data_IF_482492692270
#
_entry.id   IF_482492692270
#
_cell.length_a   1.000
_cell.length_b   1.000
_cell.length_c   1.000
_cell.angle_alpha   90.00
_cell.angle_beta   90.00
_cell.angle_gamma   90.00
#
_symmetry.space_group_name_H-M   'P 1'
#
loop_
_entity.id
_entity.type
_entity.pdbx_description
1 polymer ?
#
# COMPACT_ATOMS: atom_id res chain seq x y z
N UNK A 1 -10.42 20.80 -35.20
CA UNK A 1 -10.45 19.68 -34.94
C UNK A 1 -9.67 18.66 -35.41
N UNK A 2 -8.23 18.25 -34.67
CA UNK A 2 -8.29 17.85 -33.21
C UNK A 2 -6.53 18.16 -33.18
N UNK A 3 -5.99 18.19 -32.27
CA UNK A 3 -4.58 18.76 -32.12
C UNK A 3 -3.60 17.03 -31.62
N UNK A 4 -2.52 17.30 -32.58
CA UNK A 4 -1.54 16.08 -32.23
C UNK A 4 -0.76 16.41 -31.45
N UNK A 5 -1.25 15.45 -30.38
CA UNK A 5 -0.11 15.47 -29.04
C UNK A 5 1.19 15.22 -29.12
N UNK A 6 2.22 16.06 -28.88
CA UNK A 6 3.16 16.15 -29.29
C UNK A 6 3.74 15.40 -27.82
N UNK A 7 4.19 14.10 -28.17
CA UNK A 7 4.97 13.80 -26.70
C UNK A 7 5.67 14.39 -26.04
N UNK A 8 5.46 14.64 -24.43
CA UNK A 8 6.36 15.47 -23.86
C UNK A 8 7.45 14.59 -24.17
N UNK A 9 9.14 15.17 -24.57
CA UNK A 9 10.08 15.03 -23.68
C UNK A 9 10.41 14.12 -22.43
N UNK A 10 10.52 13.07 -22.48
CA UNK A 10 10.88 12.43 -20.88
C UNK A 10 12.30 12.24 -20.20
N UNK A 11 12.32 13.41 -19.29
CA UNK A 11 13.62 13.83 -18.51
C UNK A 11 13.87 12.24 -17.68
N UNK A 12 14.69 11.60 -18.78
CA UNK A 12 15.52 10.08 -17.73
C UNK A 12 15.77 10.27 -16.51
N UNK A 13 16.02 11.75 -16.01
CA UNK A 13 16.79 11.52 -14.20
C UNK A 13 15.58 11.89 -13.38
N UNK A 14 14.33 11.89 -13.72
CA UNK A 14 13.28 12.26 -12.82
C UNK A 14 12.91 11.31 -12.78
N UNK A 15 12.35 10.69 -11.42
CA UNK A 15 12.22 9.67 -11.34
C UNK A 15 10.39 9.52 -11.69
N UNK A 16 10.13 8.71 -12.91
CA UNK A 16 8.93 9.01 -13.18
C UNK A 16 7.86 8.81 -12.77
N UNK A 17 6.64 9.25 -12.55
CA UNK A 17 5.56 8.36 -12.14
C UNK A 17 5.23 6.62 -12.17
N UNK A 18 5.93 5.93 -12.80
CA UNK A 18 6.16 4.86 -13.18
C UNK A 18 7.32 4.62 -11.56
N UNK A 19 8.12 4.87 -11.51
CA UNK A 19 8.88 4.36 -10.44
C UNK A 19 8.67 4.03 -9.15
N UNK A 20 8.24 5.57 -8.87
CA UNK A 20 7.23 5.42 -7.68
C UNK A 20 6.56 4.08 -7.39
N UNK A 21 5.30 3.61 -8.25
CA UNK A 21 4.62 2.55 -8.29
C UNK A 21 5.34 1.76 -8.65
N UNK A 22 6.42 1.42 -8.94
CA UNK A 22 6.73 -0.01 -8.73
C UNK A 22 7.88 -0.15 -7.89
N UNK A 23 8.15 0.56 -6.67
CA UNK A 23 8.34 0.98 -5.67
C UNK A 23 7.43 0.22 -4.68
N UNK A 24 6.30 0.53 -4.69
CA UNK A 24 4.84 0.26 -4.00
C UNK A 24 4.21 -0.79 -4.10
N UNK A 25 4.87 -1.58 -5.58
CA UNK A 25 4.43 -3.27 -6.03
C UNK A 25 5.45 -4.10 -5.22
N UNK A 26 6.63 -3.71 -4.09
CA UNK A 26 7.86 -4.43 -3.97
C UNK A 26 7.36 -4.81 -2.36
N UNK A 27 7.22 -6.05 -1.94
CA UNK A 27 6.65 -6.34 -0.52
C UNK A 27 7.45 -5.87 0.83
N UNK A 28 8.52 -5.55 0.50
CA UNK A 28 9.50 -4.85 1.15
C UNK A 28 8.86 -3.49 1.70
N UNK A 29 8.80 -2.76 0.56
CA UNK A 29 7.82 -1.26 0.87
C UNK A 29 6.37 -1.28 1.07
N UNK A 30 5.59 -2.60 0.95
CA UNK A 30 4.29 -2.50 1.25
C UNK A 30 3.77 -3.38 2.14
N UNK A 31 3.10 -3.35 2.97
CA UNK A 31 2.74 -4.32 3.68
C UNK A 31 1.51 -4.81 3.61
N UNK A 32 0.63 -4.12 2.59
CA UNK A 32 -0.69 -4.91 1.93
C UNK A 32 -0.40 -5.40 0.43
N UNK A 33 0.78 -5.97 0.39
CA UNK A 33 1.03 -6.60 -1.01
C UNK A 33 0.28 -7.55 -1.34
N UNK A 34 -0.08 -8.18 -0.35
CA UNK A 34 -0.94 -9.65 -0.97
C UNK A 34 -2.49 -9.10 -1.34
N UNK A 35 -2.96 -8.70 0.11
CA UNK A 35 -4.33 -7.39 -0.80
C UNK A 35 -4.59 -6.87 -2.00
N UNK A 36 -2.73 -6.38 -2.24
CA UNK A 36 -3.41 -5.36 -3.55
C UNK A 36 -3.63 -6.77 -4.59
N UNK A 37 -2.27 -7.90 -4.17
CA UNK A 37 -2.26 -8.57 -5.38
C UNK A 37 -3.48 -9.57 -5.34
N UNK A 38 -4.51 -9.75 -4.68
CA UNK A 38 -5.91 -10.04 -4.71
C UNK A 38 -6.44 -9.32 -5.25
N UNK A 39 -6.68 -7.74 -4.91
CA UNK A 39 -7.72 -6.64 -5.76
C UNK A 39 -7.11 -6.76 -7.40
N UNK A 40 -5.82 -6.86 -7.64
CA UNK A 40 -5.57 -6.75 -8.90
C UNK A 40 -5.72 -8.10 -9.56
N UNK A 41 -5.93 -9.70 -9.47
CA UNK A 41 -5.95 -10.72 -9.78
C UNK A 41 -7.65 -10.65 -9.74
N UNK A 42 -8.46 -10.23 -8.93
CA UNK A 42 -10.33 -9.90 -9.13
C UNK A 42 -10.26 -9.23 -9.93
N UNK A 43 -9.72 -8.43 -10.31
CA UNK A 43 -10.19 -7.33 -11.55
C UNK A 43 -9.71 -8.04 -13.18
N UNK A 44 -8.36 -8.55 -12.68
CA UNK A 44 -8.47 -9.46 -14.30
C UNK A 44 -9.29 -10.48 -14.63
N UNK A 45 -9.45 -11.44 -13.53
CA UNK A 45 -10.60 -12.14 -13.21
C UNK A 45 -12.04 -11.86 -14.40
N UNK A 46 -12.30 -10.15 -13.46
CA UNK A 46 -13.57 -9.88 -13.49
C UNK A 46 -13.85 -8.84 -14.61
N UNK A 47 -12.65 -8.91 -16.15
CA UNK A 47 -13.09 -7.91 -16.70
C UNK A 47 -12.57 -6.33 -16.59
N UNK A 48 -11.91 -6.06 -15.33
CA UNK A 48 -11.94 -5.14 -14.77
C UNK A 48 -13.35 -4.38 -13.89
N UNK A 49 -14.25 -5.42 -13.80
CA UNK A 49 -15.40 -5.02 -13.15
C UNK A 49 -15.03 -4.49 -11.28
N UNK A 50 -15.09 -3.02 -10.96
CA UNK A 50 -14.52 -2.86 -9.72
C UNK A 50 -15.72 -3.13 -8.62
N UNK A 51 -16.80 -3.41 -9.10
CA UNK A 51 -18.53 -3.85 -8.24
C UNK A 51 -18.09 -5.47 -7.96
N UNK A 52 -17.72 -6.12 -8.83
CA UNK A 52 -17.38 -7.85 -8.51
C UNK A 52 -16.27 -7.89 -7.70
N UNK A 53 -15.47 -6.57 -7.36
CA UNK A 53 -14.17 -7.06 -6.71
C UNK A 53 -14.31 -5.51 -5.32
N UNK A 54 -15.04 -5.56 -4.74
CA UNK A 54 -15.59 -4.50 -4.03
C UNK A 54 -14.87 -5.29 -2.80
N UNK A 55 -14.85 -6.49 -2.10
CA UNK A 55 -14.56 -6.67 -1.18
C UNK A 55 -12.83 -6.50 -0.72
N UNK A 56 -12.53 -7.37 -2.24
CA UNK A 56 -10.86 -7.26 -2.02
C UNK A 56 -10.19 -6.00 -2.32
N UNK A 57 -10.61 -4.72 -2.91
CA UNK A 57 -10.78 -3.13 -3.22
C UNK A 57 -11.08 -2.52 -1.23
N UNK A 58 -11.49 -2.89 -0.46
CA UNK A 58 -11.55 -2.92 0.72
C UNK A 58 -10.87 -2.88 1.97
N UNK A 59 -10.41 -4.51 1.52
CA UNK A 59 -9.46 -5.52 2.29
C UNK A 59 -8.09 -4.37 2.35
N UNK A 60 -8.05 -4.04 1.17
CA UNK A 60 -6.35 -3.47 0.92
C UNK A 60 -6.20 -1.85 0.96
N UNK A 61 -7.79 -1.43 1.20
CA UNK A 61 -8.01 -0.31 1.51
C UNK A 61 -8.45 0.10 3.21
N UNK A 62 -8.64 -1.19 4.00
CA UNK A 62 -8.39 -1.50 5.21
C UNK A 62 -7.04 -1.65 6.15
N UNK A 63 -6.58 -2.71 5.13
CA UNK A 63 -4.74 -2.46 5.01
C UNK A 63 -4.14 -1.51 5.46
N UNK A 64 -4.01 -0.86 4.25
CA UNK A 64 -2.99 0.54 4.02
C UNK A 64 -3.68 1.92 5.56
N UNK A 65 -5.01 1.21 5.65
CA UNK A 65 -5.41 2.40 6.43
C UNK A 65 -4.58 1.71 8.17
N UNK A 66 -4.52 0.57 8.36
CA UNK A 66 -4.33 0.10 9.86
C UNK A 66 -2.55 0.81 9.57
N UNK A 67 -1.59 0.20 8.96
CA UNK A 67 -0.35 0.59 8.42
C UNK A 67 0.35 1.75 8.10
N UNK A 68 -0.59 2.73 8.26
CA UNK A 68 -0.28 4.44 8.18
C UNK A 68 -0.78 4.75 9.43
N UNK A 69 -1.35 4.11 9.76
CA UNK A 69 -1.64 4.31 11.90
C UNK A 69 -0.60 3.55 12.62
N UNK A 70 0.12 2.15 12.21
CA UNK A 70 0.98 1.52 13.12
C UNK A 70 1.92 2.74 12.64
N UNK A 71 2.59 3.20 11.57
CA UNK A 71 3.64 3.88 11.04
C UNK A 71 3.73 5.22 12.19
N UNK A 72 2.88 5.88 11.88
CA UNK A 72 2.26 7.27 12.72
C UNK A 72 2.66 6.71 14.37
N UNK A 73 2.00 6.04 15.07
CA UNK A 73 2.05 5.39 16.03
C UNK A 73 3.52 5.09 16.45
N UNK A 74 4.23 4.53 15.65
CA UNK A 74 6.23 3.98 16.09
C UNK A 74 6.79 5.50 15.74
N UNK A 75 6.54 6.43 14.58
CA UNK A 75 7.06 7.45 14.76
C UNK A 75 7.21 8.60 15.58
N UNK A 76 5.67 8.38 16.31
CA UNK A 76 5.74 9.32 17.76
C UNK A 76 6.42 8.93 18.58
N UNK A 77 6.95 7.64 18.75
CA UNK A 77 7.45 7.06 19.68
C UNK A 77 9.05 6.95 19.53
N UNK A 78 9.75 7.58 18.43
CA UNK A 78 11.07 7.44 17.59
C UNK A 78 11.41 5.80 17.23
N UNK A 79 10.39 5.06 16.69
CA UNK A 79 10.99 3.93 16.43
C UNK A 79 10.85 4.17 14.59
N UNK A 80 12.28 3.38 14.23
CA UNK A 80 12.77 4.15 12.99
C UNK A 80 13.10 2.41 12.79
N UNK A 81 12.95 2.33 11.57
CA UNK A 81 11.98 2.79 10.37
C UNK A 81 10.31 2.43 11.10
N UNK A 82 9.53 3.60 10.25
CA UNK A 82 8.21 4.08 11.20
C UNK A 82 7.09 2.58 10.39
N UNK A 83 7.48 2.11 8.75
CA UNK A 83 6.95 0.71 8.36
C UNK A 83 8.35 -0.54 8.90
N UNK A 84 7.84 -1.49 9.82
CA UNK A 84 8.71 -2.30 10.29
C UNK A 84 9.06 -3.27 8.93
N UNK A 85 10.30 -4.03 9.15
CA UNK A 85 10.17 -4.64 7.51
C UNK A 85 10.33 -5.73 7.99
N UNK A 86 9.48 -6.37 6.97
CA UNK A 86 8.93 -7.88 6.13
C UNK A 86 8.42 -9.09 7.53
N UNK A 87 10.16 -9.04 8.32
CA UNK A 87 10.25 -10.39 9.32
C UNK A 87 10.03 -9.91 10.70
N UNK A 88 9.93 -8.40 10.91
CA UNK A 88 9.10 -8.34 12.61
C UNK A 88 7.56 -7.82 12.16
N UNK A 89 6.89 -7.51 11.00
CA UNK A 89 5.47 -7.31 10.51
C UNK A 89 4.82 -7.85 11.54
N UNK A 90 4.55 -9.12 11.46
CA UNK A 90 3.57 -10.04 12.04
C UNK A 90 3.44 -9.75 13.68
N UNK A 91 4.85 -9.64 14.26
CA UNK A 91 5.00 -9.02 15.94
C UNK A 91 4.66 -7.79 16.29
N UNK A 92 5.03 -6.49 15.58
CA UNK A 92 4.44 -5.56 15.18
C UNK A 92 2.86 -5.43 15.26
N UNK A 93 2.32 -6.24 14.26
CA UNK A 93 1.29 -6.23 14.33
C UNK A 93 0.38 -6.72 15.19
N UNK A 94 0.75 -7.76 16.11
CA UNK A 94 0.25 -8.33 17.20
C UNK A 94 0.19 -7.02 18.16
N UNK A 95 1.08 -5.80 18.46
CA UNK A 95 0.70 -5.18 19.34
C UNK A 95 -0.49 -4.02 18.96
N UNK A 96 -1.06 -4.12 17.78
CA UNK A 96 -2.20 -3.45 17.50
C UNK A 96 -3.90 -3.95 17.58
N UNK A 97 -4.78 -3.25 18.01
CA UNK A 97 -6.29 -3.69 17.35
C UNK A 97 -6.30 -3.58 15.67
N UNK A 98 -7.28 -4.06 15.53
CA UNK A 98 -7.77 -3.88 14.28
C UNK A 98 -8.21 -2.55 12.73
N UNK A 99 -8.62 -1.88 14.22
CA UNK A 99 -8.54 -0.20 13.66
C UNK A 99 -6.70 0.54 13.83
N UNK A 100 -6.00 -0.10 13.68
CA UNK A 100 -4.50 0.06 14.11
C UNK A 100 -4.27 1.32 15.08
N UNK A 101 -4.50 1.11 15.89
CA UNK A 101 -4.64 1.57 17.69
C UNK A 101 -3.82 0.42 18.36
N UNK A 102 -2.57 0.68 19.26
CA UNK A 102 -2.11 0.31 19.87
C UNK A 102 -2.31 -0.38 21.25
N UNK A 103 -2.59 -1.95 21.54
CA UNK A 103 -2.77 -2.51 22.29
C UNK A 103 -2.02 -2.74 23.75
N UNK A 104 -2.58 -0.73 24.30
CA UNK A 104 -1.96 -0.52 25.83
C UNK A 104 -2.03 -1.79 26.82
N UNK A 105 -0.94 -2.92 27.31
CA UNK A 105 -1.27 -3.84 28.56
C UNK A 105 -1.37 -2.64 29.93
N UNK A 106 -2.14 -2.14 30.52
CA UNK A 106 -2.24 -1.33 31.81
C UNK A 106 -1.43 -2.37 32.81
#
# INVERSE_FOLDING_TARGET
MERGVRRPNVDVTEPSRRSFQYKADIPENNPCFEEMAMSLKCLDYNNYDRKACHLYQENYKLCRKFWDKVARDRSSRDLYPPLPPPNERESVRAEYNLDGERIVKG
#
